data_IF_981578193117
#
_entry.id   IF_981578193117
#
_cell.length_a   1.000
_cell.length_b   1.000
_cell.length_c   1.000
_cell.angle_alpha   90.00
_cell.angle_beta   90.00
_cell.angle_gamma   90.00
#
_symmetry.space_group_name_H-M   'P 1'
#
loop_
_entity.id
_entity.type
_entity.pdbx_description
1 polymer ?
#
# COMPACT_ATOMS: atom_id res chain seq x y z
N UNK A 1 -19.48 -1.60 -6.54
CA UNK A 1 -19.93 -0.89 -8.33
C UNK A 1 -18.56 -1.36 -8.77
N UNK A 2 -17.66 -1.18 -8.09
CA UNK A 2 -16.10 -0.72 -9.14
C UNK A 2 -14.99 -2.77 -8.63
N UNK A 3 -15.75 -3.36 -8.03
CA UNK A 3 -14.82 -4.41 -7.89
C UNK A 3 -14.17 -4.84 -9.11
N UNK A 4 -15.43 -5.25 -9.63
CA UNK A 4 -14.36 -5.36 -11.17
C UNK A 4 -13.31 -4.89 -12.28
N UNK A 5 -13.65 -3.21 -12.04
CA UNK A 5 -11.99 -2.80 -12.42
C UNK A 5 -11.07 -2.85 -11.88
N UNK A 6 -11.31 -3.15 -10.77
CA UNK A 6 -9.74 -3.09 -9.48
C UNK A 6 -9.51 -4.26 -9.99
N UNK A 7 -10.40 -5.62 -10.16
CA UNK A 7 -9.80 -7.00 -10.80
C UNK A 7 -8.98 -6.86 -11.59
N UNK A 8 -9.89 -6.33 -12.88
CA UNK A 8 -8.84 -6.37 -14.33
C UNK A 8 -7.79 -5.39 -14.54
N UNK A 9 -7.98 -4.65 -13.49
CA UNK A 9 -6.15 -3.75 -13.16
C UNK A 9 -5.62 -4.51 -12.70
N UNK A 10 -5.77 -5.40 -11.85
CA UNK A 10 -4.72 -6.11 -11.10
C UNK A 10 -4.10 -7.28 -11.94
N UNK A 11 -5.25 -7.77 -13.25
CA UNK A 11 -5.12 -8.56 -13.86
C UNK A 11 -4.03 -8.10 -14.68
N UNK A 12 -4.31 -6.77 -15.26
CA UNK A 12 -2.96 -6.39 -16.42
C UNK A 12 -1.76 -6.03 -15.76
N UNK A 13 -1.76 -5.63 -14.63
CA UNK A 13 -0.33 -5.72 -13.53
C UNK A 13 0.23 -6.87 -13.90
N UNK A 14 -0.32 -7.80 -13.51
CA UNK A 14 0.32 -9.16 -13.31
C UNK A 14 0.91 -9.22 -14.82
N UNK A 15 -0.20 -9.37 -16.02
CA UNK A 15 0.22 -9.70 -17.21
C UNK A 15 1.76 -8.55 -17.55
N UNK A 16 1.81 -7.87 -17.29
CA UNK A 16 2.76 -6.97 -16.95
C UNK A 16 4.15 -7.25 -16.41
N UNK A 17 4.34 -8.40 -15.75
CA UNK A 17 5.17 -8.74 -14.02
C UNK A 17 5.65 -7.63 -13.64
N UNK A 18 4.55 -6.71 -13.32
CA UNK A 18 4.31 -6.09 -12.20
C UNK A 18 4.11 -6.06 -11.17
N UNK A 19 4.86 -6.06 -9.76
CA UNK A 19 4.43 -6.56 -8.79
C UNK A 19 3.30 -5.63 -7.85
N UNK A 20 2.06 -6.34 -7.28
CA UNK A 20 0.72 -6.17 -7.17
C UNK A 20 0.33 -6.77 -5.72
N UNK A 21 -0.87 -6.07 -5.18
CA UNK A 21 -1.59 -6.85 -4.49
C UNK A 21 -2.37 -6.53 -4.25
N UNK A 22 -3.73 -7.39 -4.23
CA UNK A 22 -4.77 -7.11 -4.30
C UNK A 22 -5.95 -8.23 -3.29
N UNK A 23 -6.30 -7.29 -2.47
CA UNK A 23 -7.43 -7.74 -1.56
C UNK A 23 -8.83 -7.15 -2.09
N UNK A 24 -9.62 -8.15 -1.94
CA UNK A 24 -11.22 -8.23 -2.22
C UNK A 24 -11.85 -8.44 -0.72
N UNK A 25 -12.94 -7.07 -0.36
CA UNK A 25 -13.48 -7.22 0.80
C UNK A 25 -14.86 -7.23 0.55
N UNK A 26 -15.54 -8.22 0.62
CA UNK A 26 -16.91 -8.29 0.09
C UNK A 26 -18.16 -7.82 1.35
N UNK A 27 -17.43 -8.22 2.40
CA UNK A 27 -18.07 -8.14 3.50
C UNK A 27 -18.31 -6.35 3.74
N UNK A 28 -17.90 -5.58 2.93
CA UNK A 28 -18.37 -3.97 3.50
C UNK A 28 -18.45 -3.15 1.81
N UNK A 29 -19.25 -1.89 2.42
CA UNK A 29 -19.71 -1.20 1.52
C UNK A 29 -18.54 -0.21 0.65
N UNK A 30 -18.55 0.12 -0.68
CA UNK A 30 -17.62 1.30 -1.04
C UNK A 30 -17.58 2.62 -0.35
N UNK A 31 -16.21 2.66 -0.14
CA UNK A 31 -15.77 3.75 1.16
C UNK A 31 -15.78 3.36 2.10
N UNK A 32 -15.65 1.75 3.08
CA UNK A 32 -15.70 1.52 4.32
C UNK A 32 -14.50 2.16 4.82
N UNK A 33 -13.13 2.60 4.20
CA UNK A 33 -11.81 2.70 5.11
C UNK A 33 -12.15 4.38 5.82
N UNK A 34 -13.21 5.03 5.07
CA UNK A 34 -13.45 6.45 5.71
C UNK A 34 -14.35 6.21 7.27
N UNK A 35 -14.99 5.16 7.58
CA UNK A 35 -15.41 4.39 8.54
C UNK A 35 -14.42 3.93 9.42
N UNK A 36 -13.53 4.29 9.94
CA UNK A 36 -12.27 3.33 10.73
C UNK A 36 -12.42 3.33 11.70
N UNK A 37 -13.60 4.01 12.64
CA UNK A 37 -14.37 4.01 14.27
C UNK A 37 -15.53 2.95 14.14
N UNK A 38 -15.92 3.25 13.05
CA UNK A 38 -17.53 2.37 13.07
C UNK A 38 -17.84 0.95 13.43
N UNK A 39 -16.65 0.20 13.34
CA UNK A 39 -16.70 -0.95 13.65
C UNK A 39 -14.45 -1.45 14.06
N UNK A 40 -14.69 -2.91 15.03
CA UNK A 40 -13.47 -2.86 15.66
C UNK A 40 -12.95 -3.53 14.38
N UNK A 41 -13.31 -4.47 13.08
CA UNK A 41 -13.09 -4.79 12.05
C UNK A 41 -12.36 -4.17 11.02
N UNK A 42 -12.84 -2.95 10.61
CA UNK A 42 -12.97 -1.75 10.15
C UNK A 42 -11.59 -1.43 10.24
N UNK A 43 -11.11 -0.90 11.76
CA UNK A 43 -10.37 -0.16 12.59
C UNK A 43 -9.14 -1.30 12.31
N UNK A 44 -9.12 -2.58 12.39
CA UNK A 44 -8.37 -3.42 12.58
C UNK A 44 -7.84 -3.78 10.56
N UNK A 45 -8.90 -3.72 9.63
CA UNK A 45 -8.10 -3.49 8.48
C UNK A 45 -7.77 -2.14 8.19
N UNK A 46 -7.82 -1.04 8.48
CA UNK A 46 -7.01 0.10 8.29
C UNK A 46 -5.61 -0.07 8.87
N UNK A 47 -5.54 -0.33 9.98
CA UNK A 47 -3.86 -0.73 10.60
C UNK A 47 -3.86 -1.80 9.90
N UNK A 48 -3.72 -2.88 8.96
CA UNK A 48 -3.54 -3.85 8.31
C UNK A 48 -2.12 -3.33 7.46
N UNK A 49 -3.29 -2.63 6.77
CA UNK A 49 -3.11 -1.54 5.32
C UNK A 49 -2.39 -0.63 5.95
N UNK A 50 -2.22 -0.12 6.81
CA UNK A 50 -1.10 0.70 7.52
C UNK A 50 0.23 0.42 7.35
N UNK A 51 0.13 -0.97 7.82
CA UNK A 51 1.46 -1.80 8.57
C UNK A 51 1.96 -2.60 7.29
N UNK A 52 1.20 -3.06 5.99
CA UNK A 52 1.82 -3.29 4.94
C UNK A 52 2.39 -2.70 4.00
N UNK A 53 2.01 -1.24 3.97
CA UNK A 53 2.23 0.05 3.15
C UNK A 53 3.79 0.53 3.91
N UNK A 54 4.24 0.44 5.62
CA UNK A 54 5.22 0.50 6.11
C UNK A 54 6.53 -0.28 5.81
N UNK A 55 6.11 -1.51 5.62
CA UNK A 55 6.94 -2.64 5.17
C UNK A 55 7.50 -2.63 3.39
N UNK A 56 6.27 -2.01 2.94
CA UNK A 56 6.77 -1.62 1.51
C UNK A 56 7.87 -0.43 1.36
N UNK A 57 7.22 0.72 2.04
CA UNK A 57 8.23 1.98 2.21
C UNK A 57 9.61 1.70 2.88
N UNK A 58 9.63 0.57 3.97
CA UNK A 58 10.90 -0.10 4.60
C UNK A 58 11.57 -0.99 3.50
N UNK A 59 11.09 -1.56 2.78
CA UNK A 59 11.74 -2.55 1.52
C UNK A 59 12.38 -1.53 0.55
N UNK A 60 11.76 -0.58 -0.03
CA UNK A 60 12.42 0.11 -0.59
C UNK A 60 13.72 1.06 -0.20
N UNK A 61 13.96 1.36 1.26
CA UNK A 61 14.89 1.98 1.60
C UNK A 61 16.13 1.70 2.22
N UNK A 62 15.60 0.20 2.26
CA UNK A 62 16.70 -1.27 2.36
C UNK A 62 17.39 -1.34 1.17
N UNK A 63 16.93 -1.52 0.39
CA UNK A 63 17.46 -1.97 -0.98
C UNK A 63 18.17 -0.83 -2.10
N UNK A 64 18.56 0.80 -1.15
CA UNK A 64 18.63 1.84 -1.63
C UNK A 64 20.34 2.09 -1.23
N UNK A 65 21.10 1.34 -0.72
CA UNK A 65 22.43 1.50 0.17
C UNK A 65 23.17 1.73 -0.90
N UNK A 66 23.17 1.93 -2.08
CA UNK A 66 24.29 1.64 -3.20
C UNK A 66 24.20 3.11 -4.06
N UNK A 67 23.66 4.44 -3.85
CA UNK A 67 23.92 5.59 -3.76
C UNK A 67 23.63 6.41 -2.57
N UNK A 68 24.42 6.61 -1.46
CA UNK A 68 24.21 7.92 -0.68
C UNK A 68 25.22 9.19 -1.19
N UNK A 69 24.71 9.93 -1.84
CA UNK A 69 25.26 11.14 -1.82
C UNK A 69 25.77 12.25 -1.05
N UNK A 70 26.88 12.26 -0.88
CA UNK A 70 27.39 12.62 0.23
C UNK A 70 27.44 14.31 0.55
N UNK A 71 26.31 14.64 1.84
CA UNK A 71 25.67 15.70 2.17
C UNK A 71 27.01 16.54 2.06
N UNK A 72 27.05 17.86 1.44
CA UNK A 72 27.87 18.99 1.40
C UNK A 72 27.90 19.43 3.44
N UNK A 73 28.68 19.10 3.81
CA UNK A 73 28.64 20.14 5.18
C UNK A 73 29.00 21.91 4.79
N UNK A 74 28.17 22.62 4.86
CA UNK A 74 28.55 23.76 5.20
C UNK A 74 28.91 24.35 6.06
N UNK A 75 30.29 24.74 6.11
CA UNK A 75 31.04 25.52 7.34
C UNK A 75 30.79 26.73 7.53
N UNK A 76 30.12 27.57 8.17
CA UNK A 76 29.73 28.48 8.47
C UNK A 76 30.83 29.19 9.80
#
# INVERSE_FOLDING_TARGET
>A
PFIDDNVEFARRLRSLNVPHHLNVVDKWPHGFLDFGFASDDVAQFNIEIINMLQNIVQQSYSNDTSDIPSVPTFIG
#
